data_IF_496256603932
#
_entry.id   IF_496256603932
#
_cell.length_a   1.000
_cell.length_b   1.000
_cell.length_c   1.000
_cell.angle_alpha   90.00
_cell.angle_beta   90.00
_cell.angle_gamma   90.00
#
_symmetry.space_group_name_H-M   'P 1'
#
loop_
_entity.id
_entity.type
_entity.pdbx_description
1 polymer ?
#
# COMPACT_ATOMS: atom_id res chain seq x y z
N UNK A 1 -1.19 -8.07 -9.06
CA UNK A 1 -0.24 -7.45 -7.73
C UNK A 1 0.85 -5.78 -8.06
N UNK A 2 1.75 -6.13 -9.41
CA UNK A 2 2.18 -5.39 -9.50
C UNK A 2 2.03 -3.94 -9.62
N UNK A 3 0.65 -4.23 -10.72
CA UNK A 3 -0.64 -2.94 -10.97
C UNK A 3 -0.20 -1.81 -9.55
N UNK A 4 -0.14 -1.86 -8.47
CA UNK A 4 -0.31 -1.10 -6.87
C UNK A 4 0.95 -1.18 -6.73
N UNK A 5 2.44 -1.93 -6.98
CA UNK A 5 3.39 -1.07 -6.76
C UNK A 5 3.18 0.39 -8.33
N UNK A 6 3.30 -0.54 -9.17
CA UNK A 6 3.11 1.17 -10.33
C UNK A 6 2.62 2.43 -9.73
N UNK A 7 0.79 2.14 -9.08
CA UNK A 7 0.29 2.89 -8.68
C UNK A 7 1.29 3.79 -7.71
N UNK A 8 2.47 2.95 -6.80
CA UNK A 8 2.96 3.97 -5.60
C UNK A 8 3.81 4.35 -6.17
N UNK A 9 4.25 3.99 -7.44
CA UNK A 9 5.45 4.64 -7.82
C UNK A 9 5.25 6.19 -8.23
N UNK A 10 3.72 6.03 -9.34
CA UNK A 10 3.13 6.99 -9.73
C UNK A 10 2.72 7.90 -8.65
N UNK A 11 1.78 7.46 -7.86
CA UNK A 11 2.17 8.46 -6.48
C UNK A 11 3.15 9.32 -5.75
N UNK A 12 4.48 8.64 -5.76
CA UNK A 12 5.50 9.11 -5.55
C UNK A 12 6.17 9.74 -6.87
N UNK A 13 5.92 9.66 -7.90
CA UNK A 13 6.36 10.62 -8.59
C UNK A 13 5.90 12.15 -8.99
N UNK A 14 4.35 11.76 -8.71
CA UNK A 14 4.03 12.85 -8.94
C UNK A 14 3.54 13.82 -7.68
N UNK A 15 4.70 13.28 -6.51
CA UNK A 15 4.64 13.47 -5.17
C UNK A 15 6.12 14.60 -5.08
N UNK A 16 6.94 14.06 -6.23
CA UNK A 16 7.83 14.96 -6.52
C UNK A 16 8.39 16.15 -7.71
N UNK A 17 7.44 15.58 -8.78
CA UNK A 17 6.81 17.22 -9.70
C UNK A 17 6.15 18.00 -9.01
N UNK A 18 5.34 18.06 -7.90
CA UNK A 18 4.52 18.85 -7.20
C UNK A 18 5.70 19.58 -6.44
N UNK A 19 6.68 19.08 -5.65
CA UNK A 19 7.49 19.27 -4.84
C UNK A 19 8.32 20.52 -5.83
N UNK A 20 8.80 20.13 -7.00
CA UNK A 20 9.67 20.65 -7.86
C UNK A 20 9.09 21.87 -8.31
N UNK A 21 7.85 21.81 -8.55
CA UNK A 21 7.07 22.58 -9.45
C UNK A 21 6.03 24.04 -8.15
N UNK A 22 6.74 23.49 -6.89
CA UNK A 22 6.37 24.33 -5.49
C UNK A 22 5.25 24.43 -5.50
N UNK A 23 4.24 23.27 -5.80
CA UNK A 23 2.68 22.98 -5.47
C UNK A 23 2.41 23.07 -4.20
N UNK A 24 1.02 23.08 -3.96
CA UNK A 24 0.61 23.01 -2.64
C UNK A 24 1.31 21.77 -1.79
N UNK A 25 1.94 22.42 -0.82
CA UNK A 25 2.56 21.40 0.32
C UNK A 25 1.48 20.61 0.93
N UNK A 26 0.45 20.78 1.69
CA UNK A 26 -0.71 19.78 1.79
C UNK A 26 -1.60 18.49 0.52
N UNK A 27 -1.05 19.20 -0.56
CA UNK A 27 -1.75 18.04 -1.50
C UNK A 27 -0.47 17.33 -2.03
N UNK A 28 1.26 18.16 -2.27
CA UNK A 28 2.41 16.54 -2.27
C UNK A 28 2.12 16.34 -0.67
N UNK A 29 2.23 16.16 0.64
CA UNK A 29 2.09 15.26 1.69
C UNK A 29 0.94 14.38 1.36
N UNK A 30 -0.19 14.63 0.98
CA UNK A 30 -1.21 13.99 0.81
C UNK A 30 -0.73 12.80 -0.14
N UNK A 31 0.06 13.48 -1.16
CA UNK A 31 0.28 12.22 -2.22
C UNK A 31 1.40 11.52 -1.92
N UNK A 32 2.45 11.91 -0.69
CA UNK A 32 3.27 11.17 -0.12
C UNK A 32 2.49 10.19 0.64
N UNK A 33 1.91 10.08 1.33
CA UNK A 33 0.73 8.95 2.22
C UNK A 33 0.20 8.45 1.15
N UNK A 34 -0.48 8.30 0.47
CA UNK A 34 -0.96 7.76 -0.78
C UNK A 34 0.20 6.98 -1.52
N UNK A 35 0.84 6.96 -1.74
CA UNK A 35 2.14 6.30 -2.29
C UNK A 35 2.54 5.38 -1.07
N UNK A 36 2.45 5.76 0.33
CA UNK A 36 2.75 4.76 1.45
C UNK A 36 1.94 3.70 1.61
N UNK A 37 0.76 4.08 1.59
CA UNK A 37 -0.54 3.27 2.00
C UNK A 37 -0.47 2.32 0.67
N UNK A 38 -0.51 2.79 -0.45
CA UNK A 38 -0.38 1.74 -1.68
C UNK A 38 0.97 0.74 -1.90
N UNK A 39 2.09 1.42 -1.29
CA UNK A 39 2.99 0.56 -1.05
C UNK A 39 2.66 -0.94 -0.18
N UNK A 40 2.13 0.00 1.45
CA UNK A 40 1.93 -0.93 2.20
C UNK A 40 1.15 -1.89 1.92
N UNK A 41 0.25 -1.51 1.05
CA UNK A 41 -0.85 -2.64 0.85
C UNK A 41 -0.02 -3.45 -0.38
N UNK A 42 0.49 -3.50 -1.17
CA UNK A 42 1.93 -4.38 -2.05
C UNK A 42 2.30 -5.00 -0.86
N UNK A 43 3.47 -4.75 -0.23
CA UNK A 43 3.76 -5.31 0.94
C UNK A 43 3.62 -6.52 1.79
N UNK A 44 2.20 -5.82 2.21
CA UNK A 44 1.07 -6.57 3.03
C UNK A 44 0.72 -7.91 2.48
N UNK A 45 0.14 -7.56 1.19
CA UNK A 45 0.24 -8.63 0.10
C UNK A 45 0.98 -9.57 -0.09
N UNK A 46 2.01 -9.39 -0.32
CA UNK A 46 3.92 -10.23 -0.27
C UNK A 46 3.97 -10.64 0.86
N UNK A 47 3.57 -10.54 1.77
CA UNK A 47 3.99 -10.43 3.35
C UNK A 47 2.81 -12.26 3.81
N UNK A 48 1.86 -11.94 3.38
CA UNK A 48 0.72 -12.61 3.71
C UNK A 48 0.92 -14.20 2.53
N UNK A 49 1.28 -13.65 1.74
CA UNK A 49 1.36 -14.60 0.68
C UNK A 49 2.99 -15.50 0.67
N UNK A 50 3.80 -14.62 1.46
CA UNK A 50 5.24 -15.64 1.91
C UNK A 50 4.77 -16.14 2.94
N UNK A 51 4.37 -15.50 3.99
CA UNK A 51 4.15 -16.27 5.23
C UNK A 51 3.31 -17.46 5.28
N UNK A 52 1.93 -17.82 4.36
CA UNK A 52 0.78 -18.36 4.95
C UNK A 52 1.23 -18.96 3.35
N UNK A 53 1.92 -19.26 2.24
CA UNK A 53 1.73 -20.07 0.67
C UNK A 53 0.65 -20.29 0.23
N UNK A 54 -0.70 -19.59 0.93
CA UNK A 54 -1.70 -20.01 0.68
C UNK A 54 -2.54 -19.01 -0.10
N UNK A 55 -3.29 -19.77 -1.20
CA UNK A 55 -3.64 -18.98 -2.45
C UNK A 55 -5.15 -18.79 -2.09
N UNK A 56 -5.53 -17.39 -2.16
CA UNK A 56 -7.01 -16.88 -1.85
C UNK A 56 -7.92 -17.05 -2.99
N UNK A 57 -9.03 -17.69 -2.56
CA UNK A 57 -10.44 -17.20 -4.00
C UNK A 57 -11.80 -17.32 -3.13
N UNK A 58 -12.28 -16.60 -3.94
CA UNK A 58 -13.70 -16.24 -3.22
C UNK A 58 -14.19 -16.85 -2.58
N UNK A 59 -14.13 -18.42 -2.34
CA UNK A 59 -14.56 -19.21 -1.81
C UNK A 59 -13.71 -19.99 -0.63
N UNK A 60 -12.58 -18.78 -0.21
CA UNK A 60 -11.66 -19.16 0.75
C UNK A 60 -12.51 -18.75 2.36
N UNK A 61 -12.12 -19.67 3.53
CA UNK A 61 -12.60 -19.35 4.65
C UNK A 61 -12.57 -18.07 5.67
N UNK A 62 -13.89 -17.43 5.42
CA UNK A 62 -14.19 -16.02 6.33
C UNK A 62 -12.48 -15.90 7.00
N UNK A 63 -12.23 -16.29 7.85
CA UNK A 63 -11.33 -17.14 9.14
C UNK A 63 -9.69 -16.16 7.77
N UNK A 64 -9.89 -16.99 6.84
CA UNK A 64 -8.62 -16.48 6.35
C UNK A 64 -8.62 -15.13 5.62
N UNK A 65 -9.87 -14.64 5.14
CA UNK A 65 -9.82 -13.33 4.34
C UNK A 65 -9.74 -12.28 5.80
N UNK A 66 -10.23 -12.91 6.83
CA UNK A 66 -10.06 -11.22 8.09
C UNK A 66 -8.27 -11.55 8.13
N UNK A 67 -7.62 -12.58 8.15
CA UNK A 67 -6.77 -12.22 8.87
C UNK A 67 -4.97 -11.76 7.70
N UNK A 68 -5.69 -12.06 6.40
CA UNK A 68 -4.97 -11.39 5.18
C UNK A 68 -5.44 -9.55 5.15
N UNK A 69 -6.39 -9.22 5.38
CA UNK A 69 -7.29 -7.98 5.79
C UNK A 69 -6.44 -7.04 7.21
N UNK A 70 -5.94 -8.08 8.14
CA UNK A 70 -5.03 -7.36 9.22
C UNK A 70 -3.82 -6.95 8.68
N UNK A 71 -3.13 -8.37 8.50
CA UNK A 71 -1.55 -8.16 7.33
C UNK A 71 -1.73 -6.69 6.48
N UNK A 72 -2.45 -6.53 5.83
CA UNK A 72 -2.72 -5.50 4.60
C UNK A 72 -2.88 -4.42 5.56
N UNK A 73 -3.84 -4.36 6.22
CA UNK A 73 -3.87 -2.72 6.92
C UNK A 73 -3.36 -2.79 7.61
N UNK A 74 -2.16 -3.49 8.50
CA UNK A 74 -1.01 -3.30 9.49
C UNK A 74 0.17 -2.87 8.46
N UNK A 75 0.10 -3.20 7.56
CA UNK A 75 1.52 -3.18 6.45
C UNK A 75 0.94 -1.19 6.20
N UNK A 76 0.31 -1.42 5.62
CA UNK A 76 -0.34 0.05 4.99
C UNK A 76 -0.09 0.92 6.20
N UNK A 77 -0.79 0.62 7.32
CA UNK A 77 -0.66 1.89 8.72
C UNK A 77 0.56 1.85 9.25
N UNK A 78 1.32 1.03 9.00
CA UNK A 78 2.95 1.22 9.43
C UNK A 78 3.75 2.19 8.35
N UNK A 79 3.06 1.87 6.40
CA UNK A 79 3.95 2.93 6.37
C UNK A 79 3.27 4.14 6.13
N UNK A 80 1.95 4.07 6.04
CA UNK A 80 1.49 5.50 5.75
C UNK A 80 1.96 6.60 7.22
N UNK A 81 1.95 5.86 8.06
CA UNK A 81 2.15 6.85 9.44
C UNK A 81 3.58 6.72 9.43
N UNK A 82 4.67 6.09 8.59
CA UNK A 82 6.22 6.14 8.93
C UNK A 82 6.68 5.59 10.65
N UNK A 83 5.93 4.55 10.85
CA UNK A 83 6.79 3.82 11.61
C UNK A 83 7.05 2.40 11.49
#
# INVERSE_FOLDING_TARGET
MIEWLLVAVLFYALALVMLHTNYSGPLQTLTWKLGHVTLGGFAGYWLDRTAFRVRMCAAADPLMMIRRAIIMAAAMYTLGTGL
#
